data_IF_099651940292
#
_entry.id   IF_099651940292
#
_cell.length_a   1.000
_cell.length_b   1.000
_cell.length_c   1.000
_cell.angle_alpha   90.00
_cell.angle_beta   90.00
_cell.angle_gamma   90.00
#
_symmetry.space_group_name_H-M   'P 1'
#
loop_
_entity.id
_entity.type
_entity.pdbx_description
1 polymer ?
#
# COMPACT_ATOMS: atom_id res chain seq x y z
N UNK A 1 59.75 -12.50 29.18
CA UNK A 1 59.25 -11.92 28.11
C UNK A 1 57.97 -12.77 27.60
N UNK A 2 57.11 -12.38 27.70
CA UNK A 2 55.55 -13.33 27.90
C UNK A 2 55.14 -12.62 26.38
N UNK A 3 54.90 -13.36 25.49
CA UNK A 3 53.81 -13.52 24.20
C UNK A 3 52.77 -13.47 24.62
N UNK A 4 52.26 -12.14 24.56
CA UNK A 4 50.90 -11.84 24.45
C UNK A 4 50.12 -12.17 23.10
N UNK A 5 49.38 -13.28 22.60
CA UNK A 5 49.02 -13.62 21.68
C UNK A 5 47.37 -12.49 20.88
N UNK A 6 47.07 -11.71 20.34
CA UNK A 6 45.76 -11.13 20.13
C UNK A 6 45.09 -12.24 19.36
N UNK A 7 44.12 -12.68 20.00
CA UNK A 7 43.23 -13.47 18.68
C UNK A 7 42.24 -12.28 17.60
N UNK A 8 42.24 -11.71 17.01
CA UNK A 8 41.24 -11.66 16.13
C UNK A 8 40.31 -12.07 15.64
N UNK A 9 38.91 -12.14 16.14
CA UNK A 9 37.86 -12.65 15.82
C UNK A 9 36.50 -11.47 15.09
N UNK A 10 37.00 -12.47 14.04
CA UNK A 10 36.74 -11.55 12.58
C UNK A 10 34.82 -12.05 12.11
N UNK A 11 34.36 -11.22 13.31
CA UNK A 11 33.02 -11.27 13.09
C UNK A 11 32.19 -11.32 11.22
N UNK A 12 31.58 -12.46 11.02
CA UNK A 12 31.38 -11.90 9.55
C UNK A 12 29.89 -11.50 10.06
N UNK A 13 30.08 -10.56 9.44
CA UNK A 13 28.85 -9.77 9.58
C UNK A 13 27.57 -10.46 8.50
N UNK A 14 26.92 -11.20 8.98
CA UNK A 14 26.31 -11.74 7.27
C UNK A 14 25.31 -10.98 7.17
N UNK A 15 25.61 -10.55 6.10
CA UNK A 15 24.64 -8.98 4.88
C UNK A 15 22.99 -10.32 4.78
N UNK A 16 21.92 -10.28 5.51
CA UNK A 16 20.96 -10.87 5.27
C UNK A 16 19.84 -9.83 3.81
N UNK A 17 20.36 -10.30 2.60
CA UNK A 17 20.12 -10.08 1.99
C UNK A 17 18.12 -9.90 1.78
N UNK A 18 17.47 -9.27 1.80
CA UNK A 18 16.07 -8.91 1.48
C UNK A 18 15.72 -9.69 0.40
N UNK A 19 14.51 -10.76 0.96
CA UNK A 19 14.06 -12.04 -0.23
C UNK A 19 13.17 -11.06 -0.80
N UNK A 20 12.79 -11.08 -2.42
CA UNK A 20 12.04 -11.40 -3.41
C UNK A 20 12.19 -9.94 -4.33
N UNK A 21 11.86 -9.18 -5.01
CA UNK A 21 12.21 -8.01 -6.10
C UNK A 21 11.96 -7.02 -5.00
N UNK A 22 12.96 -5.81 -5.84
CA UNK A 22 12.66 -4.90 -5.32
C UNK A 22 11.70 -3.78 -5.17
N UNK A 23 11.49 -3.36 -3.20
CA UNK A 23 10.13 -2.63 -3.02
C UNK A 23 9.38 -1.53 -4.42
N UNK A 24 8.75 -0.84 -4.53
CA UNK A 24 8.04 -0.35 -5.38
C UNK A 24 8.21 1.21 -5.20
N UNK A 25 8.60 2.43 -4.92
CA UNK A 25 8.98 3.44 -4.88
C UNK A 25 7.43 4.07 -5.03
N UNK A 26 6.72 4.31 -4.25
CA UNK A 26 5.43 5.36 -3.88
C UNK A 26 5.73 7.09 -4.34
N UNK A 27 7.17 7.31 -4.40
CA UNK A 27 7.18 9.17 -4.04
C UNK A 27 6.51 9.64 -2.95
N UNK A 28 5.71 10.87 -3.49
CA UNK A 28 4.65 11.42 -2.86
C UNK A 28 3.25 10.92 -2.33
N UNK A 29 2.91 10.10 -3.19
CA UNK A 29 1.58 8.79 -3.02
C UNK A 29 2.11 7.94 -1.37
N UNK A 30 3.29 7.95 -1.32
CA UNK A 30 3.61 7.26 -0.09
C UNK A 30 2.63 8.40 1.07
N UNK A 31 2.99 9.16 0.97
CA UNK A 31 1.73 9.84 1.98
C UNK A 31 0.56 9.86 2.76
N UNK A 32 0.01 9.26 1.72
CA UNK A 32 -1.60 9.05 1.83
C UNK A 32 -2.03 7.61 1.97
N UNK A 33 -3.10 7.73 3.13
CA UNK A 33 -3.21 6.51 3.20
C UNK A 33 -4.75 6.12 1.85
N UNK A 34 -5.42 7.16 1.54
CA UNK A 34 -6.29 6.44 0.19
C UNK A 34 -5.90 7.76 -0.56
N UNK A 35 -5.73 7.56 -1.79
CA UNK A 35 -5.43 8.42 -2.85
C UNK A 35 -5.89 8.15 -4.03
N UNK A 36 -6.72 9.04 -4.94
CA UNK A 36 -7.84 9.02 -5.91
C UNK A 36 -7.91 10.00 -7.07
N UNK A 37 -8.08 8.97 -8.55
CA UNK A 37 -8.50 10.98 -9.52
C UNK A 37 -9.56 11.08 -9.59
N UNK A 38 -10.70 9.67 -9.48
CA UNK A 38 -12.22 10.33 -9.43
C UNK A 38 -13.20 10.35 -8.67
N UNK A 39 -13.05 10.38 -7.11
CA UNK A 39 -13.61 10.33 -6.04
C UNK A 39 -13.37 9.44 -5.02
N UNK A 40 -13.30 10.14 -3.51
CA UNK A 40 -13.53 8.71 -2.51
C UNK A 40 -14.68 9.39 -1.75
N UNK A 41 -15.93 7.81 -1.86
CA UNK A 41 -17.00 8.21 -0.62
C UNK A 41 -17.03 7.26 0.43
N UNK A 42 -17.54 7.80 1.42
CA UNK A 42 -17.83 7.01 2.54
C UNK A 42 -19.51 6.32 2.90
N UNK A 43 -20.04 5.73 2.94
CA UNK A 43 -21.09 5.73 3.83
C UNK A 43 -20.77 5.39 4.81
N UNK A 44 -20.91 6.56 6.09
CA UNK A 44 -20.68 6.49 7.54
C UNK A 44 -21.10 5.81 8.60
N UNK A 45 -20.00 4.84 9.53
CA UNK A 45 -18.42 6.32 9.84
C UNK A 45 -17.52 5.28 9.47
N UNK A 46 -16.55 5.60 8.77
CA UNK A 46 -15.49 5.11 8.69
C UNK A 46 -14.41 5.27 9.86
N UNK A 47 -13.49 5.11 9.52
CA UNK A 47 -12.36 5.22 10.26
C UNK A 47 -10.74 5.23 9.83
N UNK A 48 -10.21 6.49 8.93
CA UNK A 48 -8.62 6.66 8.68
C UNK A 48 -7.97 7.44 9.39
N UNK A 49 -6.69 6.46 9.20
CA UNK A 49 -5.42 7.39 9.82
C UNK A 49 -4.07 7.42 8.55
N UNK A 50 -4.41 8.89 9.03
CA UNK A 50 -3.31 9.03 7.73
C UNK A 50 -4.09 9.92 6.21
N UNK A 51 -3.19 10.88 5.70
CA UNK A 51 -3.94 11.47 4.92
C UNK A 51 -4.70 11.11 3.58
N UNK A 52 -5.91 11.76 3.12
CA UNK A 52 -6.75 11.40 2.07
C UNK A 52 -6.52 12.40 1.00
N UNK A 53 -6.70 11.90 -0.17
CA UNK A 53 -6.45 13.19 -1.42
C UNK A 53 -7.51 12.69 -2.99
N UNK A 54 -7.51 13.24 -3.11
CA UNK A 54 -8.09 13.55 -5.05
C UNK A 54 -7.79 14.67 -5.97
N UNK A 55 -7.33 14.23 -6.80
CA UNK A 55 -7.00 15.03 -7.70
C UNK A 55 -6.59 14.28 -9.46
N UNK A 56 -7.41 14.63 -10.73
CA UNK A 56 -7.77 16.46 -10.84
C UNK A 56 -8.97 16.43 -10.32
N UNK A 57 -9.86 15.35 -9.85
CA UNK A 57 -11.13 16.14 -9.66
C UNK A 57 -11.15 17.00 -8.49
N UNK A 58 -12.18 17.65 -7.95
CA UNK A 58 -12.21 18.48 -6.82
C UNK A 58 -13.05 17.95 -5.39
N UNK A 59 -13.06 18.47 -4.75
CA UNK A 59 -13.60 18.33 -3.38
C UNK A 59 -15.05 17.77 -3.22
N UNK A 60 -15.62 17.89 -3.78
CA UNK A 60 -16.84 17.52 -3.74
C UNK A 60 -17.16 15.99 -4.62
N UNK A 61 -16.14 15.22 -5.24
CA UNK A 61 -16.01 14.07 -5.29
C UNK A 61 -15.63 13.37 -4.01
N UNK A 62 -15.62 14.19 -2.86
CA UNK A 62 -15.11 13.74 -1.80
C UNK A 62 -16.56 13.56 -0.64
N UNK A 63 -17.09 12.34 -0.64
CA UNK A 63 -18.52 12.26 0.16
C UNK A 63 -18.80 11.52 1.14
N UNK A 64 -19.94 11.86 1.92
CA UNK A 64 -19.88 11.23 2.94
C UNK A 64 -19.10 11.64 4.57
N UNK A 65 -17.74 12.18 4.41
CA UNK A 65 -16.95 12.19 5.00
C UNK A 65 -17.41 13.99 5.94
N UNK A 66 -18.65 14.22 5.86
CA UNK A 66 -19.10 15.88 6.57
C UNK A 66 -17.71 16.76 6.36
N UNK A 67 -16.85 17.20 5.38
CA UNK A 67 -15.87 17.60 5.70
C UNK A 67 -15.70 19.14 6.07
N UNK A 68 -15.21 19.67 6.65
CA UNK A 68 -15.09 20.54 7.51
C UNK A 68 -13.92 21.43 6.69
N UNK A 69 -14.01 22.84 5.93
CA UNK A 69 -12.75 23.19 5.78
C UNK A 69 -11.60 23.77 6.55
N UNK A 70 -10.17 23.49 6.51
CA UNK A 70 -9.33 23.99 7.82
C UNK A 70 -8.86 25.00 6.95
N UNK A 71 -8.96 26.36 8.31
CA UNK A 71 -8.25 27.56 7.80
C UNK A 71 -7.03 27.52 8.37
N UNK A 72 -6.31 28.70 7.93
CA UNK A 72 -6.51 30.17 7.60
C UNK A 72 -6.02 30.26 5.94
N UNK A 73 -5.84 29.18 5.07
CA UNK A 73 -5.67 28.82 3.86
C UNK A 73 -6.51 28.66 2.94
N UNK A 74 -7.46 27.68 3.28
CA UNK A 74 -8.42 26.50 2.41
C UNK A 74 -7.58 25.32 1.70
N UNK A 75 -5.96 25.30 2.37
CA UNK A 75 -5.16 24.01 1.16
C UNK A 75 -5.69 22.90 1.42
N UNK A 76 -6.21 22.84 2.73
CA UNK A 76 -6.77 21.39 3.13
C UNK A 76 -8.00 21.15 3.94
N UNK A 77 -9.01 20.30 4.40
CA UNK A 77 -10.08 19.90 4.55
C UNK A 77 -9.96 18.87 5.79
N UNK A 78 -10.42 19.29 7.01
CA UNK A 78 -10.55 17.86 8.22
C UNK A 78 -12.05 17.12 7.59
N UNK A 79 -12.08 15.70 8.81
CA UNK A 79 -13.44 15.00 8.89
C UNK A 79 -13.18 14.46 10.33
N UNK A 80 -13.98 14.25 10.75
CA UNK A 80 -13.90 13.25 12.23
C UNK A 80 -13.94 11.95 12.43
N UNK A 81 -13.62 11.21 10.72
CA UNK A 81 -13.61 9.81 10.31
C UNK A 81 -12.19 9.91 9.79
N UNK A 82 -11.28 11.13 9.61
CA UNK A 82 -9.86 11.02 9.05
C UNK A 82 -9.02 11.56 10.26
N UNK A 83 -8.28 10.53 10.82
CA UNK A 83 -6.80 11.09 11.54
C UNK A 83 -5.97 11.58 10.49
N UNK A 84 -5.79 12.93 10.18
CA UNK A 84 -5.04 13.18 9.06
C UNK A 84 -5.81 14.80 8.39
N UNK A 85 -5.12 14.95 7.26
CA UNK A 85 -6.03 15.91 6.25
C UNK A 85 -6.17 15.37 5.27
N UNK A 86 -7.51 16.27 4.83
CA UNK A 86 -8.28 15.89 3.38
C UNK A 86 -7.91 17.17 2.27
N UNK A 87 -7.39 16.31 1.40
CA UNK A 87 -6.49 17.24 0.13
C UNK A 87 -7.47 17.27 -1.04
N UNK A 88 -7.85 18.09 -2.20
CA UNK A 88 -8.36 18.08 -3.19
C UNK A 88 -7.84 19.30 -4.55
N UNK A 89 -7.97 18.80 -5.73
CA UNK A 89 -7.75 19.70 -6.51
C UNK A 89 -7.79 21.43 -6.57
N UNK A 90 -8.88 21.54 -5.87
CA UNK A 90 -9.85 22.67 -6.11
C UNK A 90 -9.18 23.25 -4.69
N UNK A 91 -8.22 22.68 -4.27
CA UNK A 91 -7.92 23.82 -3.02
C UNK A 91 -6.83 24.88 -2.80
N UNK A 92 -6.67 25.76 -1.90
CA UNK A 92 -5.38 27.11 -2.32
C UNK A 92 -4.11 26.64 -2.58
N UNK A 93 -3.55 27.10 -2.81
CA UNK A 93 -1.73 26.66 -3.25
C UNK A 93 -1.30 26.19 -2.01
N UNK A 94 -0.36 25.59 -1.89
CA UNK A 94 0.13 25.04 -3.37
C UNK A 94 -0.60 23.23 -3.68
N UNK A 95 -1.21 23.37 -3.03
CA UNK A 95 -2.07 21.91 -2.96
C UNK A 95 -2.35 21.48 -4.30
N UNK A 96 -2.63 21.86 -5.26
CA UNK A 96 -3.47 21.31 -6.85
C UNK A 96 -1.68 20.68 -7.62
N UNK A 97 -1.05 21.72 -7.26
CA UNK A 97 0.49 21.43 -7.80
C UNK A 97 1.42 20.30 -7.18
N UNK A 98 1.19 20.24 -5.86
CA UNK A 98 1.37 19.00 -4.94
C UNK A 98 0.81 17.96 -5.51
N UNK A 99 -0.53 17.94 -5.28
CA UNK A 99 -1.55 16.48 -5.85
C UNK A 99 -1.10 16.04 -7.09
N UNK A 100 -1.03 17.10 -7.88
CA UNK A 100 -0.52 16.47 -9.83
C UNK A 100 0.49 15.70 -9.37
N UNK A 101 1.92 16.20 -8.94
CA UNK A 101 2.89 15.43 -8.49
C UNK A 101 2.66 14.04 -7.85
N UNK A 102 2.00 14.15 -6.74
CA UNK A 102 1.31 12.50 -5.89
C UNK A 102 0.65 11.85 -6.97
N UNK A 103 -0.18 12.00 -7.88
CA UNK A 103 -1.09 11.71 -8.29
C UNK A 103 0.16 10.75 -9.58
N UNK A 104 1.21 11.72 -10.34
CA UNK A 104 2.26 10.95 -10.99
C UNK A 104 2.50 10.12 -10.39
N UNK A 105 3.14 10.18 -9.09
CA UNK A 105 4.16 9.17 -8.59
C UNK A 105 3.47 7.91 -8.04
N UNK A 106 2.03 7.94 -7.91
CA UNK A 106 1.10 6.77 -7.92
C UNK A 106 0.98 6.04 -9.46
N UNK A 107 0.72 6.82 -10.45
CA UNK A 107 0.84 6.02 -11.71
C UNK A 107 1.99 5.68 -12.15
N UNK A 108 3.70 6.14 -11.91
CA UNK A 108 4.83 5.41 -11.84
C UNK A 108 4.55 4.49 -10.99
N UNK A 109 4.30 4.38 -9.88
CA UNK A 109 4.13 2.92 -8.59
C UNK A 109 3.46 1.71 -9.40
N UNK A 110 2.59 2.34 -9.98
CA UNK A 110 1.16 1.31 -10.59
C UNK A 110 2.25 0.93 -11.39
N UNK A 111 2.68 1.56 -12.53
CA UNK A 111 3.13 1.37 -13.84
C UNK A 111 4.80 0.37 -13.58
N UNK A 112 5.69 0.88 -12.55
CA UNK A 112 6.65 0.53 -12.07
C UNK A 112 6.32 -1.37 -11.23
N UNK A 113 5.04 -1.08 -10.75
CA UNK A 113 4.83 -2.62 -10.33
C UNK A 113 3.72 -3.60 -11.33
N UNK A 114 3.67 -3.25 -12.54
CA UNK A 114 3.02 -3.61 -13.43
C UNK A 114 3.98 -3.95 -14.27
N UNK A 115 5.50 -3.27 -14.42
CA UNK A 115 6.24 -4.30 -15.50
C UNK A 115 6.93 -4.93 -15.14
N UNK A 116 7.83 -5.60 -16.27
CA UNK A 116 8.22 -6.70 -16.10
C UNK A 116 9.42 -6.72 -15.25
N UNK A 117 9.35 -7.27 -13.65
CA UNK A 117 10.37 -6.93 -12.54
C UNK A 117 11.37 -8.14 -13.16
N UNK A 118 11.34 -9.04 -13.92
CA UNK A 118 11.69 -10.28 -14.24
C UNK A 118 11.18 -11.40 -14.17
N UNK A 119 11.53 -12.82 -14.16
CA UNK A 119 10.91 -13.90 -14.34
C UNK A 119 10.03 -14.01 -12.93
N UNK A 120 8.69 -13.85 -12.79
CA UNK A 120 7.68 -14.48 -11.61
C UNK A 120 8.44 -15.48 -11.34
N UNK A 121 8.85 -15.16 -9.61
CA UNK A 121 8.61 -16.70 -8.85
C UNK A 121 7.41 -17.63 -8.76
N UNK A 122 6.05 -17.20 -8.92
CA UNK A 122 4.91 -17.46 -9.29
C UNK A 122 4.25 -17.34 -10.41
N UNK A 123 3.78 -18.24 -11.87
CA UNK A 123 2.82 -18.01 -12.55
C UNK A 123 1.67 -18.80 -12.34
N UNK A 124 0.37 -17.21 -12.54
CA UNK A 124 -1.04 -17.98 -12.77
C UNK A 124 -0.83 -19.21 -10.90
N UNK A 125 -0.51 -19.02 -9.82
CA UNK A 125 -0.66 -19.57 -8.89
C UNK A 125 -2.04 -20.01 -8.40
N UNK A 126 -2.13 -21.50 -8.74
CA UNK A 126 -3.81 -22.17 -8.74
C UNK A 126 -4.83 -21.25 -9.62
N UNK A 127 -4.44 -20.44 -11.07
CA UNK A 127 -5.02 -20.20 -11.30
C UNK A 127 -5.89 -18.98 -11.10
N UNK A 128 -5.68 -18.38 -10.54
CA UNK A 128 -5.81 -16.97 -9.62
C UNK A 128 -6.55 -17.35 -8.23
N UNK A 129 -6.67 -18.42 -8.37
CA UNK A 129 -7.59 -18.95 -6.47
C UNK A 129 -6.47 -19.09 -5.24
N UNK A 130 -6.56 -18.01 -4.46
CA UNK A 130 -5.32 -18.26 -3.48
C UNK A 130 -5.31 -19.22 -2.43
N UNK A 131 -6.59 -19.89 -2.53
CA UNK A 131 -7.59 -20.48 -1.32
C UNK A 131 -6.38 -21.49 -0.51
N UNK A 132 -6.03 -22.19 -2.24
CA UNK A 132 -5.06 -23.79 -1.70
C UNK A 132 -4.04 -23.24 -1.32
N UNK A 133 -3.18 -22.14 -1.02
CA UNK A 133 -1.76 -21.88 -1.17
C UNK A 133 -1.88 -20.49 -0.12
N UNK A 134 -3.01 -19.98 0.65
CA UNK A 134 -3.10 -18.91 1.47
C UNK A 134 -2.45 -19.46 2.72
N UNK A 135 -1.54 -20.75 2.77
CA UNK A 135 -1.51 -20.90 4.38
C UNK A 135 -0.27 -20.06 4.39
N UNK A 136 0.94 -20.01 3.43
CA UNK A 136 2.08 -19.44 3.31
C UNK A 136 2.32 -19.26 2.23
N UNK A 137 2.25 -17.27 1.61
CA UNK A 137 2.92 -17.05 1.11
C UNK A 137 4.55 -16.52 1.02
N UNK A 138 5.47 -16.57 0.37
CA UNK A 138 6.77 -16.72 0.75
C UNK A 138 7.08 -14.91 -0.08
N UNK A 139 8.21 -14.50 0.21
CA UNK A 139 8.43 -13.01 -0.50
C UNK A 139 8.66 -13.36 -1.92
N UNK A 140 8.39 -12.60 -2.58
CA UNK A 140 8.72 -12.59 -4.07
C UNK A 140 7.55 -12.09 -5.27
N UNK A 141 7.80 -12.57 -6.41
CA UNK A 141 7.15 -12.11 -7.95
C UNK A 141 5.90 -12.71 -8.15
N UNK A 142 4.61 -12.28 -7.99
CA UNK A 142 3.60 -13.18 -7.90
C UNK A 142 2.76 -12.86 -9.38
N UNK A 143 3.02 -13.07 -10.48
CA UNK A 143 2.18 -13.08 -11.70
C UNK A 143 0.71 -13.56 -12.31
N UNK A 144 -0.54 -12.76 -12.29
CA UNK A 144 -1.54 -13.51 -12.33
C UNK A 144 -1.80 -13.02 -14.40
N UNK A 145 -2.43 -13.81 -15.39
CA UNK A 145 -2.61 -13.50 -16.72
C UNK A 145 -4.55 -13.31 -16.05
N UNK A 146 -4.84 -13.43 -15.18
CA UNK A 146 -5.85 -13.68 -14.77
C UNK A 146 -6.77 -12.59 -13.57
N UNK A 147 -8.17 -12.63 -12.87
CA UNK A 147 -8.71 -12.34 -11.58
C UNK A 147 -8.15 -12.76 -10.74
N UNK A 148 -7.51 -12.48 -9.77
CA UNK A 148 -7.10 -12.85 -8.22
C UNK A 148 -8.57 -12.97 -7.62
N UNK A 149 -8.35 -14.10 -5.94
CA UNK A 149 -9.99 -14.23 -5.24
C UNK A 149 -8.89 -14.59 -4.26
N UNK A 150 -9.22 -14.26 -2.76
CA UNK A 150 -8.88 -14.68 -1.85
C UNK A 150 -10.40 -15.19 -1.03
N UNK A 151 -10.76 -16.89 -1.26
CA UNK A 151 -11.85 -16.80 -0.71
C UNK A 151 -11.62 -17.66 0.88
N UNK A 152 -10.28 -17.53 1.26
CA UNK A 152 -9.96 -18.33 2.60
C UNK A 152 -9.43 -17.17 3.81
N UNK A 153 -8.88 -17.23 4.57
CA UNK A 153 -7.42 -16.68 5.53
C UNK A 153 -6.26 -16.84 4.60
N UNK A 154 -5.92 -15.68 4.93
CA UNK A 154 -4.49 -16.13 4.05
C UNK A 154 -3.19 -15.43 4.97
N UNK A 155 -2.03 -16.55 4.71
CA UNK A 155 -0.85 -15.82 5.63
C UNK A 155 0.33 -15.17 4.69
N UNK A 156 1.02 -13.94 4.79
CA UNK A 156 2.06 -13.76 4.37
C UNK A 156 3.00 -13.67 5.24
N UNK A 157 4.14 -14.67 4.92
CA UNK A 157 5.36 -14.82 5.78
C UNK A 157 6.72 -14.49 5.06
N UNK A 158 7.45 -13.60 5.89
CA UNK A 158 8.76 -13.51 5.79
C UNK A 158 9.25 -12.20 6.50
N UNK A 159 10.55 -12.27 6.70
CA UNK A 159 11.24 -10.72 7.13
C UNK A 159 10.68 -9.41 7.17
N UNK A 160 11.17 -8.54 7.88
CA UNK A 160 10.42 -7.29 7.55
C UNK A 160 11.50 -6.40 6.84
N UNK A 161 12.66 -7.12 6.10
CA UNK A 161 13.01 -6.27 4.75
C UNK A 161 12.38 -7.29 3.52
N UNK A 162 12.04 -7.94 3.48
CA UNK A 162 11.26 -8.89 2.76
C UNK A 162 10.01 -8.23 1.87
N UNK A 163 9.85 -8.63 0.11
CA UNK A 163 9.16 -7.57 -0.29
C UNK A 163 7.88 -9.14 -1.06
N UNK A 164 7.14 -8.24 -1.36
CA UNK A 164 5.90 -9.46 -2.29
C UNK A 164 5.40 -8.05 -3.40
N UNK A 165 5.54 -8.70 -4.67
CA UNK A 165 4.72 -7.83 -5.84
C UNK A 165 3.55 -8.93 -6.31
N UNK A 166 2.36 -8.36 -6.58
CA UNK A 166 1.05 -9.52 -6.42
C UNK A 166 0.14 -8.54 -8.20
N UNK A 167 1.00 -9.33 -9.39
CA UNK A 167 0.84 -8.41 -10.35
C UNK A 167 -0.77 -9.26 -10.86
N UNK A 168 -1.77 -8.27 -11.24
CA UNK A 168 -2.91 -8.94 -11.83
C UNK A 168 -3.19 -8.56 -12.99
N UNK A 169 -3.29 -9.04 -14.32
CA UNK A 169 -4.64 -7.96 -15.37
C UNK A 169 -5.66 -8.01 -15.01
N UNK A 170 -6.59 -8.53 -14.04
CA UNK A 170 -8.05 -8.41 -13.94
C UNK A 170 -8.49 -8.28 -12.70
N UNK A 171 -9.40 -8.59 -12.06
CA UNK A 171 -9.26 -7.70 -10.35
C UNK A 171 -8.89 -8.67 -9.41
N UNK A 172 -8.85 -7.99 -8.15
CA UNK A 172 -8.75 -8.55 -6.74
C UNK A 172 -9.74 -8.80 -6.07
N UNK A 173 -10.38 -9.70 -5.50
CA UNK A 173 -11.70 -9.96 -4.58
C UNK A 173 -11.20 -10.78 -2.95
N UNK A 174 -11.59 -10.42 -2.51
CA UNK A 174 -11.52 -10.64 -1.26
C UNK A 174 -12.67 -11.35 -0.33
N UNK A 175 -13.32 -12.53 0.38
CA UNK A 175 -14.38 -12.68 0.67
C UNK A 175 -14.52 -12.49 1.67
N UNK A 176 -15.69 -12.24 2.05
CA UNK A 176 -16.29 -11.76 3.62
C UNK A 176 -16.19 -12.62 4.64
N UNK A 177 -15.32 -11.64 5.81
CA UNK A 177 -14.83 -12.36 6.77
C UNK A 177 -13.28 -12.73 7.05
N UNK A 178 -12.93 -13.18 5.89
CA UNK A 178 -11.26 -13.41 5.53
C UNK A 178 -10.60 -12.50 5.80
N UNK A 179 -9.23 -12.98 6.30
CA UNK A 179 -8.22 -12.23 6.73
C UNK A 179 -6.91 -12.53 5.78
N UNK A 180 -6.07 -11.37 5.27
CA UNK A 180 -4.76 -11.27 5.39
C UNK A 180 -3.94 -11.51 6.68
N UNK A 181 -2.81 -12.25 7.02
CA UNK A 181 -2.60 -11.91 8.30
C UNK A 181 -0.55 -11.99 8.13
N UNK A 182 -0.10 -11.10 8.58
CA UNK A 182 1.53 -10.97 8.56
C UNK A 182 2.03 -11.97 9.66
N UNK A 183 2.95 -12.97 9.10
CA UNK A 183 4.08 -13.54 9.92
C UNK A 183 5.15 -13.00 9.68
N UNK A 184 6.23 -13.79 10.79
CA UNK A 184 7.56 -13.41 10.72
C UNK A 184 8.33 -12.52 10.45
N UNK A 185 7.64 -11.11 10.54
CA UNK A 185 7.80 -10.35 10.57
C UNK A 185 7.16 -9.27 9.14
N UNK A 186 6.79 -9.72 8.36
CA UNK A 186 6.33 -8.90 7.32
C UNK A 186 5.36 -8.09 7.44
N UNK A 187 6.12 -6.96 6.82
CA UNK A 187 5.46 -5.81 6.86
C UNK A 187 4.38 -5.06 5.64
N UNK A 188 3.39 -4.67 5.91
CA UNK A 188 2.20 -4.39 4.90
C UNK A 188 3.30 -3.17 3.51
N UNK A 189 3.91 -2.43 4.26
CA UNK A 189 4.37 -1.99 3.46
C UNK A 189 5.27 -2.12 2.46
N UNK A 190 5.68 -3.56 2.43
CA UNK A 190 6.55 -4.28 1.48
C UNK A 190 5.76 -5.14 0.80
N UNK A 191 4.26 -5.02 1.06
CA UNK A 191 3.34 -6.05 0.10
C UNK A 191 2.66 -5.14 -0.91
N UNK A 192 3.01 -5.24 -2.42
CA UNK A 192 2.20 -4.59 -3.58
C UNK A 192 1.35 -5.27 -4.39
N UNK A 193 -0.02 -4.89 -4.15
CA UNK A 193 -1.06 -5.33 -5.25
C UNK A 193 -1.34 -4.59 -6.60
N UNK A 194 -0.51 -4.71 -7.62
CA UNK A 194 -0.59 -4.16 -8.56
C UNK A 194 -2.21 -4.79 -9.46
N UNK A 195 -3.27 -4.00 -10.00
CA UNK A 195 -4.86 -4.74 -10.01
C UNK A 195 -5.02 -3.72 -11.24
N UNK A 196 -5.06 -4.35 -12.33
CA UNK A 196 -5.61 -3.86 -13.51
C UNK A 196 -6.89 -3.91 -13.63
N UNK A 197 -7.80 -4.42 -13.34
CA UNK A 197 -9.23 -4.46 -12.74
C UNK A 197 -9.31 -3.45 -11.69
N UNK A 198 -10.66 -3.89 -10.73
CA UNK A 198 -10.90 -3.11 -9.14
C UNK A 198 -10.98 -4.22 -8.46
N UNK A 199 -10.54 -3.73 -7.16
CA UNK A 199 -10.37 -4.06 -6.07
C UNK A 199 -11.56 -4.03 -5.23
N UNK A 200 -12.03 -5.27 -4.97
CA UNK A 200 -13.08 -5.77 -3.78
C UNK A 200 -12.53 -6.17 -2.45
N UNK A 201 -12.41 -5.71 -1.29
CA UNK A 201 -12.50 -6.34 -0.03
C UNK A 201 -13.76 -6.18 0.72
N UNK A 202 -14.27 -7.54 0.91
CA UNK A 202 -15.87 -7.81 1.10
C UNK A 202 -15.86 -7.72 2.51
N UNK A 203 -17.51 -7.94 3.55
CA UNK A 203 -17.77 -7.65 4.27
C UNK A 203 -17.05 -8.44 5.73
N UNK A 204 -16.75 -7.51 6.16
CA UNK A 204 -15.62 -7.89 7.53
C UNK A 204 -14.95 -8.40 7.22
N UNK A 205 -13.94 -7.72 6.43
CA UNK A 205 -12.80 -8.93 5.36
C UNK A 205 -11.30 -7.98 5.88
N UNK A 206 -10.55 -8.42 6.13
CA UNK A 206 -8.96 -7.76 6.62
C UNK A 206 -7.96 -8.09 6.01
N UNK A 207 -7.79 -6.56 5.02
CA UNK A 207 -6.65 -6.92 4.01
C UNK A 207 -5.03 -6.15 4.20
N UNK A 208 -4.20 -6.26 4.23
CA UNK A 208 -3.00 -6.16 4.27
C UNK A 208 -1.64 -6.05 3.09
N UNK A 209 -1.46 -4.63 2.96
CA UNK A 209 -0.27 -3.95 1.82
C UNK A 209 -0.81 -2.62 0.99
N UNK A 210 -0.16 -2.49 0.24
CA UNK A 210 -0.39 -1.52 -0.58
C UNK A 210 -1.18 -1.71 -1.93
N UNK A 211 -2.38 -1.58 -1.92
CA UNK A 211 -3.00 -1.58 -3.28
C UNK A 211 -2.76 -0.47 -4.43
N UNK A 212 -2.41 -0.76 -5.37
CA UNK A 212 -2.11 0.04 -6.58
C UNK A 212 -3.45 -0.52 -7.45
N UNK A 213 -4.05 0.59 -7.61
CA UNK A 213 -5.31 -0.03 -8.74
C UNK A 213 -5.78 0.92 -9.81
N UNK A 214 -5.87 0.08 -11.13
CA UNK A 214 -6.11 0.77 -12.19
C UNK A 214 -7.45 1.67 -11.92
N UNK A 215 -8.53 1.05 -11.61
CA UNK A 215 -10.19 1.16 -11.64
C UNK A 215 -10.27 1.71 -10.38
N UNK A 216 -11.45 1.19 -10.06
CA UNK A 216 -12.25 1.27 -8.89
C UNK A 216 -11.45 0.57 -7.29
N UNK A 217 -11.71 0.85 -6.09
CA UNK A 217 -11.32 0.16 -5.37
C UNK A 217 -12.71 0.28 -3.92
N UNK A 218 -13.41 -1.12 -3.80
CA UNK A 218 -14.88 -1.02 -2.78
C UNK A 218 -13.74 -1.31 -1.60
N UNK A 219 -14.22 -0.65 -0.16
CA UNK A 219 -13.82 -1.53 0.67
C UNK A 219 -15.50 -1.61 1.81
N UNK A 220 -15.54 -2.97 1.87
CA UNK A 220 -17.16 -2.75 2.12
C UNK A 220 -17.36 -2.69 3.75
N UNK A 221 -18.37 -2.97 4.09
CA UNK A 221 -18.95 -2.97 5.07
C UNK A 221 -17.98 -3.71 6.77
N UNK A 222 -17.69 -2.88 7.52
CA UNK A 222 -17.02 -2.88 8.55
C UNK A 222 -15.71 -4.08 8.27
N UNK A 223 -15.12 -3.83 6.91
CA UNK A 223 -13.97 -4.19 6.39
C UNK A 223 -13.06 -3.32 6.56
N UNK A 224 -11.53 -4.04 6.55
CA UNK A 224 -10.43 -3.25 7.02
C UNK A 224 -8.97 -3.54 6.48
N UNK A 225 -8.15 -2.55 6.53
CA UNK A 225 -6.82 -2.65 5.44
C UNK A 225 -6.18 -1.51 6.16
N UNK A 226 -4.95 -2.60 6.47
CA UNK A 226 -3.62 -2.12 7.10
C UNK A 226 -2.49 -2.02 5.76
N UNK A 227 -2.51 -0.51 5.20
CA UNK A 227 -1.88 -0.11 3.84
C UNK A 227 -2.40 0.81 3.12
N UNK A 228 -2.42 1.02 1.91
CA UNK A 228 -2.58 2.10 1.39
C UNK A 228 -3.46 2.11 0.04
N UNK A 229 -4.63 2.72 0.10
CA UNK A 229 -5.95 2.79 -1.82
C UNK A 229 -5.03 3.26 -2.51
N UNK A 230 -4.57 2.88 -3.46
CA UNK A 230 -3.76 3.99 -4.70
C UNK A 230 -4.59 3.80 -5.71
N UNK A 231 -5.93 4.22 -6.21
CA UNK A 231 -6.80 4.20 -7.26
C UNK A 231 -6.57 5.49 -8.17
N UNK A 232 -6.44 4.71 -9.46
CA UNK A 232 -7.10 5.80 -10.52
C UNK A 232 -7.98 5.95 -11.19
N UNK A 233 -8.87 5.40 -10.55
CA UNK A 233 -10.48 6.03 -10.59
C UNK A 233 -11.18 6.22 -8.80
N UNK A 234 -12.24 5.44 -8.49
CA UNK A 234 -12.89 5.93 -7.32
C UNK A 234 -12.40 5.10 -6.22
N UNK A 235 -12.73 5.56 -5.26
CA UNK A 235 -12.46 4.47 -3.68
C UNK A 235 -13.62 4.61 -3.20
N UNK A 236 -14.35 3.61 -2.45
CA UNK A 236 -15.72 3.51 -1.69
C UNK A 236 -15.72 2.75 -0.80
N UNK A 237 -15.52 3.45 0.37
CA UNK A 237 -15.53 2.61 2.30
C UNK A 237 -17.38 2.81 2.10
N UNK A 238 -17.66 1.74 3.07
CA UNK A 238 -18.74 1.22 3.70
C UNK A 238 -18.59 1.30 5.80
N UNK A 239 -18.18 2.01 6.20
CA UNK A 239 -18.06 2.00 7.73
C UNK A 239 -16.54 1.26 8.16
N UNK A 240 -15.97 1.21 7.54
CA UNK A 240 -14.31 0.81 6.79
C UNK A 240 -13.28 1.16 7.77
N UNK A 241 -12.31 0.85 7.89
CA UNK A 241 -11.09 1.34 8.84
C UNK A 241 -9.69 1.19 7.61
N UNK A 242 -9.27 2.10 7.17
CA UNK A 242 -8.30 2.08 6.49
C UNK A 242 -7.24 2.64 7.34
N UNK A 243 -5.88 2.40 7.53
CA UNK A 243 -4.65 2.44 8.66
C UNK A 243 -3.67 2.43 7.79
N UNK A 244 -3.02 3.83 7.33
CA UNK A 244 -1.60 3.55 6.85
C UNK A 244 -0.65 2.81 7.74
N UNK A 245 0.25 2.34 6.72
CA UNK A 245 1.02 1.20 7.37
C UNK A 245 2.45 2.65 7.87
N UNK A 246 2.91 2.39 9.47
CA UNK A 246 4.25 3.06 9.59
C UNK A 246 5.39 2.46 8.20
N UNK A 247 5.58 3.11 8.20
CA UNK A 247 6.75 3.25 6.99
C UNK A 247 8.21 2.19 7.41
N UNK A 248 8.40 1.46 6.76
CA UNK A 248 10.09 0.91 7.34
C UNK A 248 11.07 2.03 6.83
N UNK A 249 12.01 2.49 7.62
CA UNK A 249 13.35 3.36 7.66
C UNK A 249 13.66 3.25 6.56
N UNK A 250 13.18 2.75 5.13
CA UNK A 250 14.41 2.89 3.92
C UNK A 250 14.73 4.19 3.59
N UNK A 251 13.99 5.74 3.60
CA UNK A 251 14.63 6.60 3.53
C UNK A 251 15.25 7.07 4.16
N UNK A 252 15.98 6.53 5.63
CA UNK A 252 16.97 6.91 6.74
C UNK A 252 18.32 5.88 5.69
N UNK A 253 18.32 5.17 5.27
CA UNK A 253 19.71 4.22 5.09
C UNK A 253 20.49 5.56 3.68
N UNK A 254 19.58 6.07 3.22
CA UNK A 254 20.51 6.48 1.64
C UNK A 254 20.81 7.82 2.68
N UNK A 255 20.51 8.58 3.39
CA UNK A 255 20.55 9.44 4.30
C UNK A 255 21.98 8.99 5.07
N UNK A 256 22.04 7.89 5.60
CA UNK A 256 23.09 7.40 6.81
C UNK A 256 24.35 7.13 5.92
N UNK A 257 24.21 6.62 4.90
CA UNK A 257 25.33 6.17 3.96
C UNK A 257 25.81 7.34 3.23
N UNK A 258 25.53 8.81 3.00
CA UNK A 258 25.76 9.98 2.58
C UNK A 258 26.75 10.33 3.67
N UNK A 259 26.15 10.17 4.32
CA UNK A 259 27.08 10.80 5.95
C UNK A 259 28.18 9.88 6.65
N UNK A 260 28.34 8.79 5.79
CA UNK A 260 29.96 8.22 6.26
C UNK A 260 31.31 8.17 5.05
N UNK A 261 30.82 9.19 4.30
CA UNK A 261 31.77 9.43 2.86
C UNK A 261 32.44 10.95 3.11
N UNK A 262 32.29 11.70 4.36
CA UNK A 262 33.09 12.97 4.57
C UNK A 262 33.90 12.86 5.54
#
# INVERSE_FOLDING_TARGET
>A
MTKFVLIAALGAIASVSAAGPPAVLLGKAGNYAILSKAGISTVPTSVITGDIGVSPIDSMAITGFSLAEDPPNNASATSSQVTGNVYAANYAMTTPADLTVTIGDMEIAYTDAAGEKGTPDHMNLNDGDLGPNCTRLGPGLYKFASSVKIPTDCNISGNSTDTWIFQMSGDLTMAANKRVTLHCGALASNIFWQVAGFVEVDVGAHMEGILLVKTAAHVRTGSSLNGRILAQTIVTLQSSTVTQPTQPDSGRLLAQTADMLV
#
